data_IF_965154066944
#
_entry.id   IF_965154066944
#
_cell.length_a   1.000
_cell.length_b   1.000
_cell.length_c   1.000
_cell.angle_alpha   90.00
_cell.angle_beta   90.00
_cell.angle_gamma   90.00
#
_symmetry.space_group_name_H-M   'P 1'
#
loop_
_entity.id
_entity.type
_entity.pdbx_description
1 polymer ?
#
# COMPACT_ATOMS: atom_id res chain seq x y z
N UNK A 1 -24.15 -2.28 -12.50
CA UNK A 1 -24.35 -1.87 -10.99
C UNK A 1 -23.43 -1.55 -10.26
N UNK A 2 -23.75 -0.80 -9.41
CA UNK A 2 -22.60 -0.19 -8.28
C UNK A 2 -22.62 -1.28 -7.24
N UNK A 3 -22.69 -2.10 -7.14
CA UNK A 3 -22.98 -2.79 -6.46
C UNK A 3 -22.95 -2.32 -4.17
N UNK A 4 -23.64 -1.25 -4.49
CA UNK A 4 -23.56 -0.08 -3.03
C UNK A 4 -25.01 -0.64 -2.76
N UNK A 5 -25.66 -0.56 -3.40
CA UNK A 5 -27.47 -0.39 -2.70
C UNK A 5 -28.22 -2.00 -2.55
N UNK A 6 -27.39 -2.67 -3.04
CA UNK A 6 -27.74 -4.40 -2.39
C UNK A 6 -26.48 -5.13 -2.02
N UNK A 7 -26.35 -4.88 -0.76
CA UNK A 7 -25.26 -6.07 -0.22
C UNK A 7 -25.74 -7.36 -0.39
N UNK A 8 -24.41 -7.77 -0.38
CA UNK A 8 -24.50 -9.66 -0.60
C UNK A 8 -25.17 -9.90 0.66
N UNK A 9 -26.19 -10.60 1.26
CA UNK A 9 -26.55 -11.03 2.35
C UNK A 9 -25.71 -12.64 3.06
N UNK A 10 -25.59 -12.56 4.42
CA UNK A 10 -24.80 -13.73 4.97
C UNK A 10 -25.21 -15.08 4.30
N UNK A 11 -24.37 -15.72 3.00
CA UNK A 11 -24.73 -16.97 3.07
C UNK A 11 -25.45 -16.32 1.49
N UNK A 12 -25.64 -15.31 0.65
CA UNK A 12 -25.38 -15.24 -0.47
C UNK A 12 -24.11 -14.97 -1.57
N UNK A 13 -24.73 -14.89 -2.79
CA UNK A 13 -23.69 -14.57 -3.72
C UNK A 13 -23.83 -13.64 -4.95
N UNK A 14 -22.60 -12.54 -4.79
CA UNK A 14 -22.86 -12.09 -6.12
C UNK A 14 -21.55 -11.95 -7.30
N UNK A 15 -21.79 -12.00 -8.52
CA UNK A 15 -20.71 -12.02 -9.41
C UNK A 15 -20.99 -10.39 -9.76
N UNK A 16 -19.19 -9.74 -9.57
CA UNK A 16 -19.02 -8.52 -10.27
C UNK A 16 -18.08 -8.99 -11.57
N UNK A 17 -18.39 -8.06 -12.70
CA UNK A 17 -17.86 -8.35 -14.42
C UNK A 17 -17.75 -7.01 -14.57
N UNK A 18 -16.58 -7.06 -14.74
CA UNK A 18 -16.00 -5.56 -15.97
C UNK A 18 -14.86 -5.92 -16.47
N UNK A 19 -14.54 -4.83 -17.68
CA UNK A 19 -12.74 -5.18 -17.99
C UNK A 19 -11.91 -4.58 -17.04
N UNK A 20 -10.81 -4.92 -16.74
CA UNK A 20 -9.48 -4.53 -16.30
C UNK A 20 -8.91 -3.30 -16.99
N UNK A 21 -9.47 -1.99 -16.59
CA UNK A 21 -9.29 -0.82 -17.36
C UNK A 21 -9.28 0.49 -16.48
N UNK A 22 -8.81 1.60 -15.87
CA UNK A 22 -7.08 1.43 -16.41
C UNK A 22 -6.33 0.60 -16.10
N UNK A 23 -5.06 0.49 -17.15
CA UNK A 23 -3.63 -0.53 -16.18
C UNK A 23 -3.42 1.09 -15.08
N UNK A 24 -2.76 0.26 -13.77
CA UNK A 24 -2.38 0.89 -12.82
C UNK A 24 -2.53 0.10 -11.31
N UNK A 25 -2.58 1.09 -10.44
CA UNK A 25 -2.69 0.47 -9.14
C UNK A 25 -3.83 0.69 -8.97
N UNK A 26 -4.60 0.00 -8.56
CA UNK A 26 -6.18 0.43 -7.76
C UNK A 26 -6.67 -0.27 -6.13
N UNK A 27 -7.48 -0.62 -6.11
CA UNK A 27 -7.36 -1.21 -4.66
C UNK A 27 -9.51 -1.44 -5.24
N UNK A 28 -9.50 -2.41 -3.73
CA UNK A 28 -11.39 -2.90 -3.78
C UNK A 28 -11.28 -2.42 -1.92
N UNK A 29 -12.18 -2.58 -2.26
CA UNK A 29 -13.11 -2.37 -0.43
C UNK A 29 -14.28 -2.59 -0.51
N UNK A 30 -14.56 -3.21 0.96
CA UNK A 30 -16.50 -3.59 1.21
C UNK A 30 -16.96 -1.76 1.43
N UNK A 31 -17.77 -1.95 1.15
CA UNK A 31 -18.93 -0.84 0.90
C UNK A 31 -20.46 -0.82 1.45
N UNK A 32 -20.52 -2.06 2.51
CA UNK A 32 -21.71 -1.98 3.57
C UNK A 32 -21.36 -1.59 4.61
N UNK A 33 -22.45 0.17 4.81
CA UNK A 33 -22.84 0.25 5.86
C UNK A 33 -22.68 -0.29 7.66
N UNK A 34 -21.81 0.34 8.32
CA UNK A 34 -20.89 1.21 8.11
C UNK A 34 -19.64 1.39 7.85
N UNK A 35 -18.97 2.14 6.44
CA UNK A 35 -18.70 2.41 5.69
C UNK A 35 -16.76 1.90 5.97
N UNK A 36 -17.12 2.81 7.74
CA UNK A 36 -15.21 2.93 8.05
C UNK A 36 -15.23 1.58 9.07
N UNK A 37 -16.21 1.18 9.65
CA UNK A 37 -15.93 0.05 10.30
C UNK A 37 -15.63 -1.17 9.36
N UNK A 38 -16.32 -1.66 8.45
CA UNK A 38 -15.78 -2.36 7.49
C UNK A 38 -14.42 -2.22 6.68
N UNK A 39 -14.32 -1.48 6.51
CA UNK A 39 -12.44 -0.93 5.60
C UNK A 39 -11.71 -1.18 6.70
N UNK A 40 -12.01 -0.78 8.49
CA UNK A 40 -10.92 -0.72 9.36
C UNK A 40 -10.75 -2.37 9.87
N UNK A 41 -12.13 -3.20 9.92
CA UNK A 41 -11.59 -4.19 10.11
C UNK A 41 -11.19 -5.49 9.05
N UNK A 42 -10.56 -4.79 8.13
CA UNK A 42 -9.61 -5.32 6.94
C UNK A 42 -10.19 -5.86 5.57
N UNK A 43 -11.41 -5.57 5.31
CA UNK A 43 -12.09 -5.84 4.24
C UNK A 43 -11.62 -4.96 3.02
N UNK A 44 -10.14 -4.84 2.59
CA UNK A 44 -9.75 -4.36 1.64
C UNK A 44 -8.48 -5.17 1.21
N UNK A 45 -8.21 -4.84 -0.50
CA UNK A 45 -7.16 -5.32 -0.98
C UNK A 45 -6.94 -4.64 -2.70
N UNK A 46 -5.16 -4.46 -2.77
CA UNK A 46 -4.92 -4.02 -4.20
C UNK A 46 -5.34 -4.60 -5.13
N UNK A 47 -5.84 -4.12 -6.27
CA UNK A 47 -6.22 -4.26 -7.58
C UNK A 47 -5.14 -3.74 -8.85
N UNK A 48 -4.22 -4.60 -9.11
CA UNK A 48 -3.21 -4.31 -9.89
C UNK A 48 -3.63 -4.59 -11.26
N UNK A 49 -3.50 -3.98 -12.33
CA UNK A 49 -3.91 -3.86 -13.75
C UNK A 49 -2.51 -3.65 -14.79
N UNK A 50 -2.24 -4.73 -15.35
CA UNK A 50 -0.75 -4.33 -16.00
C UNK A 50 -1.13 -3.86 -17.41
N UNK A 51 -0.16 -2.72 -17.26
CA UNK A 51 -0.15 -2.18 -18.92
C UNK A 51 0.01 -3.44 -20.29
N UNK A 52 -0.40 -2.81 -21.48
CA UNK A 52 -0.70 -4.03 -22.48
C UNK A 52 0.42 -4.42 -22.69
N UNK A 53 1.23 -3.35 -22.88
CA UNK A 53 3.10 -3.57 -23.28
C UNK A 53 3.53 -4.32 -22.07
N UNK A 54 3.47 -4.29 -20.89
CA UNK A 54 4.20 -4.94 -19.57
C UNK A 54 4.51 -3.35 -18.73
N UNK A 55 4.73 -3.71 -17.45
CA UNK A 55 6.07 -2.71 -16.86
C UNK A 55 7.38 -2.64 -17.37
N UNK A 56 8.48 -1.83 -17.41
CA UNK A 56 9.94 -2.63 -17.12
C UNK A 56 9.93 -3.36 -16.21
N UNK A 57 11.09 -4.47 -16.60
CA UNK A 57 11.37 -5.34 -15.64
C UNK A 57 11.71 -5.34 -14.23
N UNK A 58 10.89 -5.50 -13.68
CA UNK A 58 11.69 -5.36 -12.17
C UNK A 58 12.27 -6.82 -11.36
N UNK A 59 12.95 -6.71 -10.56
CA UNK A 59 13.46 -8.60 -10.10
C UNK A 59 12.46 -9.01 -8.92
N UNK A 60 12.30 -7.58 -8.02
CA UNK A 60 11.00 -7.53 -7.18
C UNK A 60 10.18 -6.77 -7.59
N UNK A 61 9.05 -7.63 -7.48
CA UNK A 61 7.47 -6.57 -7.34
C UNK A 61 6.67 -6.89 -5.91
N UNK A 62 6.24 -6.24 -5.33
CA UNK A 62 5.83 -6.19 -3.81
C UNK A 62 4.86 -5.03 -3.87
N UNK A 63 3.80 -5.57 -2.96
CA UNK A 63 2.41 -5.07 -2.68
C UNK A 63 2.58 -4.53 -1.79
N UNK A 64 2.55 -2.94 -1.22
CA UNK A 64 2.05 -2.69 0.36
C UNK A 64 1.03 -2.15 0.56
N UNK A 65 0.37 -2.63 1.88
CA UNK A 65 -1.07 -1.59 1.91
C UNK A 65 -0.93 -1.50 2.75
N UNK A 66 -0.78 -0.04 3.20
CA UNK A 66 -1.23 0.96 5.12
C UNK A 66 -2.07 0.84 5.44
N UNK A 67 -2.19 0.65 6.20
CA UNK A 67 -3.59 0.34 7.29
C UNK A 67 -3.41 0.60 8.95
N UNK A 68 -4.72 1.77 9.29
CA UNK A 68 -4.38 1.47 11.15
C UNK A 68 -5.35 -0.03 11.75
N UNK A 69 -5.48 0.10 13.02
CA UNK A 69 -5.63 -1.09 13.60
C UNK A 69 -6.36 -0.37 14.94
N UNK A 70 -7.74 -0.40 15.00
CA UNK A 70 -8.54 0.02 15.79
C UNK A 70 -9.00 -1.23 16.67
N UNK A 71 -8.81 -1.59 18.11
CA UNK A 71 -8.62 -2.47 19.03
C UNK A 71 -9.96 -2.57 19.86
N UNK A 72 -9.88 -1.46 20.75
CA UNK A 72 -10.89 -0.89 21.74
C UNK A 72 -12.58 -0.45 20.87
N UNK A 73 -12.42 -0.21 19.35
CA UNK A 73 -13.34 -0.35 18.85
C UNK A 73 -13.69 1.71 19.06
N UNK A 74 -13.14 2.51 19.42
CA UNK A 74 -13.31 3.93 19.86
C UNK A 74 -13.49 4.93 18.68
N UNK A 75 -13.10 4.03 17.43
CA UNK A 75 -12.81 5.13 15.91
C UNK A 75 -11.50 5.76 15.95
N UNK A 76 -10.48 5.49 16.62
CA UNK A 76 -9.03 5.80 17.26
C UNK A 76 -8.20 4.74 16.63
N UNK A 77 -7.18 5.00 16.16
CA UNK A 77 -5.75 3.68 15.75
C UNK A 77 -4.97 3.58 16.26
N UNK A 78 -5.50 2.07 16.87
CA UNK A 78 -3.90 2.41 18.36
C UNK A 78 -2.76 1.67 17.76
N UNK A 79 -2.89 1.21 16.46
CA UNK A 79 -1.86 0.05 15.80
C UNK A 79 -1.63 0.62 14.34
N UNK A 80 -0.51 0.59 14.08
CA UNK A 80 -0.25 0.95 12.28
C UNK A 80 0.57 -0.16 11.98
N UNK A 81 0.27 -0.76 10.41
CA UNK A 81 1.14 -1.68 9.66
C UNK A 81 1.19 -0.98 8.72
N UNK A 82 2.09 -1.97 7.70
CA UNK A 82 1.91 -2.33 6.10
C UNK A 82 2.00 -3.94 6.28
N UNK A 83 1.11 -4.18 5.51
CA UNK A 83 0.12 -5.54 5.37
C UNK A 83 -0.15 -6.26 6.28
N UNK A 84 -0.70 -5.63 7.48
CA UNK A 84 -1.56 -5.75 8.56
C UNK A 84 -1.12 -5.84 10.14
N UNK A 85 0.56 -6.38 10.50
CA UNK A 85 1.05 -6.89 11.49
C UNK A 85 1.99 -5.46 11.90
N UNK A 86 1.51 -4.98 12.55
CA UNK A 86 2.51 -4.28 13.16
C UNK A 86 4.30 -4.66 13.57
N UNK A 87 5.26 -4.10 13.06
CA UNK A 87 6.35 -4.37 13.16
C UNK A 87 7.06 -5.58 12.98
N UNK A 88 6.22 -6.15 11.81
CA UNK A 88 6.88 -7.31 10.79
C UNK A 88 7.62 -7.24 10.14
N UNK A 89 8.25 -6.11 9.46
CA UNK A 89 9.40 -5.89 8.88
C UNK A 89 10.26 -5.89 9.30
N UNK A 90 10.33 -5.02 10.57
CA UNK A 90 11.29 -4.92 11.35
C UNK A 90 12.17 -6.09 11.67
N UNK A 91 11.46 -7.30 12.27
CA UNK A 91 12.01 -8.37 12.36
C UNK A 91 12.23 -9.36 11.76
N UNK A 92 11.25 -9.14 10.51
CA UNK A 92 11.72 -9.93 9.12
C UNK A 92 11.51 -9.14 7.89
N UNK A 93 13.07 -8.31 7.72
CA UNK A 93 13.47 -7.63 6.75
C UNK A 93 13.30 -8.21 5.08
N UNK A 94 12.46 -7.08 4.30
CA UNK A 94 12.09 -8.10 2.86
C UNK A 94 13.57 -7.55 2.07
N UNK A 95 14.27 -9.04 1.76
CA UNK A 95 15.22 -9.60 1.29
C UNK A 95 15.23 -8.90 -0.23
N UNK A 96 15.76 -7.75 -0.86
CA UNK A 96 16.51 -7.26 -2.31
C UNK A 96 17.67 -7.48 -2.64
N UNK A 97 18.12 -7.68 -3.51
CA UNK A 97 19.33 -7.65 -4.52
C UNK A 97 19.74 -6.50 -4.77
N UNK A 98 21.59 -6.16 -4.59
CA UNK A 98 22.13 -5.15 -4.80
C UNK A 98 21.68 -4.62 -6.15
N UNK A 99 21.89 -3.70 -6.77
CA UNK A 99 21.78 -2.87 -7.70
C UNK A 99 20.17 -3.18 -8.59
N UNK A 100 19.40 -3.89 -8.40
CA UNK A 100 18.12 -4.92 -8.67
C UNK A 100 16.99 -3.60 -8.38
N UNK A 101 16.34 -3.44 -9.60
CA UNK A 101 14.76 -2.73 -9.49
C UNK A 101 13.77 -3.15 -8.79
N UNK A 102 13.50 -2.52 -7.36
CA UNK A 102 12.00 -2.79 -6.92
C UNK A 102 11.48 -1.83 -7.15
N UNK A 103 10.40 -2.88 -7.19
CA UNK A 103 9.04 -2.20 -7.59
C UNK A 103 7.65 -2.40 -6.40
N UNK A 104 7.41 -1.00 -5.58
CA UNK A 104 6.40 -1.36 -4.76
C UNK A 104 5.05 -1.10 -5.36
N UNK A 105 3.84 -1.74 -5.17
CA UNK A 105 2.80 -0.79 -4.82
C UNK A 105 1.79 -0.82 -3.82
N UNK A 106 1.85 0.80 -3.63
CA UNK A 106 1.60 1.30 -2.13
C UNK A 106 0.15 1.89 -2.84
N UNK A 107 -0.50 1.26 -1.31
CA UNK A 107 -2.23 1.28 -1.43
C UNK A 107 -2.33 2.05 0.05
N UNK A 108 -3.26 2.95 0.42
CA UNK A 108 -3.17 3.52 1.69
C UNK A 108 -4.46 2.97 1.92
N UNK A 109 -5.18 2.28 2.93
CA UNK A 109 -6.02 2.00 3.35
C UNK A 109 -6.55 2.22 4.85
N UNK A 110 -5.60 3.10 5.28
CA UNK A 110 -5.61 3.98 6.96
C UNK A 110 -6.97 4.52 6.82
N UNK A 111 -8.18 4.36 8.01
CA UNK A 111 -9.12 4.60 8.07
C UNK A 111 -9.32 5.30 9.32
N UNK A 112 -9.88 6.54 9.82
CA UNK A 112 -10.24 7.10 10.74
C UNK A 112 -8.74 8.66 10.69
N UNK A 113 -7.74 8.09 10.45
CA UNK A 113 -6.68 9.35 10.26
C UNK A 113 -6.41 9.81 8.73
N UNK A 114 -6.48 11.18 8.59
CA UNK A 114 -7.00 11.86 7.08
C UNK A 114 -5.76 11.51 6.17
N UNK A 115 -4.13 11.69 6.33
CA UNK A 115 -3.29 11.49 5.54
C UNK A 115 -2.53 10.31 5.97
N UNK A 116 -1.26 10.02 5.34
CA UNK A 116 -0.87 8.94 5.60
C UNK A 116 0.45 9.26 4.69
N UNK A 117 1.63 8.84 4.87
CA UNK A 117 3.29 8.58 4.50
C UNK A 117 3.85 7.85 4.28
N UNK A 118 4.97 7.44 3.04
CA UNK A 118 5.86 6.36 3.46
C UNK A 118 7.17 7.26 2.67
N UNK A 119 8.33 6.98 3.60
CA UNK A 119 9.30 7.52 3.71
C UNK A 119 10.50 6.41 3.49
N UNK A 120 11.85 6.31 2.79
CA UNK A 120 12.56 5.15 2.52
C UNK A 120 14.55 5.89 2.88
N UNK A 121 14.34 5.22 3.74
CA UNK A 121 16.24 5.59 3.79
C UNK A 121 17.20 5.81 3.60
N UNK A 122 18.10 6.31 3.14
CA UNK A 122 18.75 6.92 2.59
C UNK A 122 19.32 5.99 0.62
N UNK A 123 17.64 6.66 0.18
CA UNK A 123 17.34 5.98 -1.01
C UNK A 123 16.68 7.39 -1.81
N UNK A 124 16.36 7.06 -2.81
CA UNK A 124 15.52 7.70 -3.69
C UNK A 124 14.45 6.92 -4.70
N UNK A 125 13.35 7.19 -5.14
CA UNK A 125 12.24 6.69 -5.55
C UNK A 125 11.91 7.52 -7.11
N UNK A 126 11.62 6.88 -7.70
CA UNK A 126 10.44 7.53 -8.99
C UNK A 126 9.14 6.87 -8.65
N UNK A 127 8.43 8.06 -8.37
CA UNK A 127 6.57 7.54 -8.10
C UNK A 127 5.99 8.10 -8.98
N UNK A 128 4.91 7.02 -9.30
CA UNK A 128 3.92 6.93 -10.29
C UNK A 128 2.80 7.07 -9.58
N UNK A 129 1.85 8.35 -9.65
CA UNK A 129 0.33 8.28 -8.77
C UNK A 129 -0.47 7.49 -9.59
N UNK A 130 -1.17 6.49 -8.80
CA UNK A 130 -2.09 6.15 -9.35
C UNK A 130 -1.75 4.79 -10.25
N UNK A 131 -0.27 4.64 -10.39
CA UNK A 131 0.20 3.70 -11.88
C UNK A 131 -0.31 3.63 -13.20
N UNK A 132 -1.04 4.96 -13.05
CA UNK A 132 -1.78 5.41 -14.69
C UNK A 132 -0.43 5.38 -15.88
N UNK A 133 0.43 6.19 -15.30
CA UNK A 133 1.34 6.46 -16.23
C UNK A 133 2.90 5.91 -16.36
N UNK A 134 3.52 5.86 -16.97
CA UNK A 134 4.70 4.79 -17.73
C UNK A 134 5.78 5.55 -17.26
N UNK A 135 5.38 6.95 -16.75
CA UNK A 135 7.00 8.26 -16.37
C UNK A 135 6.15 8.91 -15.38
N UNK A 136 6.96 8.95 -14.28
CA UNK A 136 6.93 8.82 -12.95
C UNK A 136 7.03 10.59 -13.09
N UNK A 137 6.28 10.99 -11.84
CA UNK A 137 5.74 12.49 -11.85
C UNK A 137 6.71 12.94 -10.57
N UNK A 138 7.30 12.01 -9.54
CA UNK A 138 8.17 12.60 -8.29
C UNK A 138 9.72 11.76 -8.45
N UNK A 139 10.80 12.52 -7.86
CA UNK A 139 11.91 11.77 -7.74
C UNK A 139 12.14 12.06 -6.27
N UNK A 140 11.69 11.39 -5.23
CA UNK A 140 11.95 11.98 -3.99
C UNK A 140 12.20 10.72 -3.25
N UNK A 141 12.34 10.72 -1.94
CA UNK A 141 12.35 9.84 -0.80
C UNK A 141 11.25 9.78 0.57
N UNK A 142 9.98 10.26 0.06
CA UNK A 142 8.80 10.72 0.72
C UNK A 142 7.97 10.92 -0.31
N UNK A 143 6.75 10.58 0.09
CA UNK A 143 5.24 10.46 -0.36
C UNK A 143 3.97 10.74 0.23
N UNK A 144 3.27 11.93 0.33
CA UNK A 144 1.91 11.34 0.70
C UNK A 144 0.55 10.83 0.39
N UNK A 145 -0.24 10.03 0.75
CA UNK A 145 -1.29 9.41 0.35
C UNK A 145 -2.66 9.54 1.57
N UNK A 146 -3.48 10.93 1.24
CA UNK A 146 -5.01 10.68 1.41
C UNK A 146 -5.43 9.06 1.38
N UNK A 147 -6.53 8.65 2.20
CA UNK A 147 -7.63 7.65 1.95
C UNK A 147 -7.26 7.38 0.72
N UNK A 148 -7.67 5.78 0.16
CA UNK A 148 -7.67 5.50 -1.38
C UNK A 148 -6.24 5.51 -2.22
N UNK A 149 -5.80 6.63 -1.90
CA UNK A 149 -4.77 7.13 -2.55
C UNK A 149 -3.49 5.82 -2.51
N UNK A 150 -2.65 5.83 -3.61
CA UNK A 150 -2.22 5.07 -4.11
C UNK A 150 -1.52 5.25 -5.40
N UNK A 151 -0.23 4.18 -5.70
CA UNK A 151 0.88 4.53 -6.28
C UNK A 151 1.98 3.57 -6.97
N UNK A 152 2.73 3.53 -7.45
CA UNK A 152 4.03 2.47 -8.09
C UNK A 152 5.42 3.26 -7.82
N UNK A 153 6.33 2.61 -6.51
CA UNK A 153 7.14 3.16 -6.69
C UNK A 153 8.26 2.31 -6.95
N UNK A 154 9.34 3.15 -7.45
CA UNK A 154 10.73 2.26 -8.43
C UNK A 154 11.96 3.18 -7.53
N UNK A 155 13.05 1.85 -6.83
CA UNK A 155 13.96 2.41 -6.81
C UNK A 155 15.06 0.64 -7.21
N UNK A 156 15.81 1.33 -6.54
CA UNK A 156 17.26 -0.10 -6.46
C UNK A 156 18.78 0.41 -5.27
N UNK A 157 19.12 0.03 -4.71
CA UNK A 157 19.88 -0.09 -3.56
C UNK A 157 21.37 -0.16 -4.20
N UNK A 158 22.29 0.73 -4.34
CA UNK A 158 23.49 0.90 -4.73
C UNK A 158 24.24 0.15 -4.08
N UNK A 159 24.25 0.39 -2.26
CA UNK A 159 25.08 -0.62 -1.83
C UNK A 159 24.15 -1.65 -0.61
N UNK A 160 24.59 -3.05 -0.16
CA UNK A 160 24.64 -3.87 0.37
C UNK A 160 24.14 -2.94 2.19
N UNK A 161 22.78 -3.75 2.97
CA UNK A 161 22.68 -3.65 4.13
C UNK A 161 21.50 -3.20 4.66
N UNK A 162 21.23 -3.34 5.75
CA UNK A 162 19.76 -2.81 5.83
C UNK A 162 19.31 -1.44 6.21
N UNK A 163 18.31 -0.88 4.92
CA UNK A 163 17.33 0.08 5.47
C UNK A 163 15.96 0.64 5.43
N UNK A 164 15.85 1.42 6.50
CA UNK A 164 14.34 1.30 7.19
C UNK A 164 13.37 1.59 5.94
N UNK A 165 11.85 1.71 6.01
CA UNK A 165 11.17 2.47 5.68
C UNK A 165 10.21 2.37 6.87
N UNK A 166 9.27 3.71 6.73
CA UNK A 166 8.39 3.78 7.45
C UNK A 166 7.75 4.65 6.97
N UNK A 167 6.57 5.34 7.95
CA UNK A 167 5.58 6.13 8.19
C UNK A 167 6.21 7.35 8.35
N UNK A 168 6.46 8.88 7.60
CA UNK A 168 6.96 9.88 7.78
C UNK A 168 6.13 10.77 9.49
N UNK A 169 5.04 10.01 9.40
CA UNK A 169 4.43 10.86 10.72
C UNK A 169 4.62 9.69 11.70
N UNK A 170 5.70 10.56 12.47
CA UNK A 170 6.28 9.33 13.66
C UNK A 170 5.35 8.50 14.86
N UNK A 171 4.32 9.51 14.71
CA UNK A 171 3.15 8.41 15.61
C UNK A 171 2.56 6.92 14.98
N UNK A 172 2.93 7.35 13.62
CA UNK A 172 2.38 5.87 12.96
C UNK A 172 3.70 5.10 12.75
N UNK A 173 4.97 5.28 12.71
CA UNK A 173 6.25 4.61 12.95
C UNK A 173 6.36 4.06 14.33
N UNK A 174 6.28 5.07 15.58
CA UNK A 174 6.12 4.24 16.74
C UNK A 174 5.11 3.73 16.92
N UNK A 175 4.12 3.03 16.61
CA UNK A 175 2.62 2.10 16.82
C UNK A 175 2.81 1.16 15.89
N UNK A 176 3.74 1.00 14.79
CA UNK A 176 3.99 -0.60 14.28
C UNK A 176 4.20 0.05 12.79
N UNK A 177 4.15 1.13 11.91
CA UNK A 177 4.83 0.96 10.85
C UNK A 177 5.85 1.31 10.15
N UNK A 178 6.43 0.68 10.52
CA UNK A 178 8.09 0.37 9.94
C UNK A 178 8.26 -0.79 9.63
N UNK A 179 9.77 -1.10 8.68
CA UNK A 179 9.84 -1.99 7.97
C UNK A 179 11.57 -1.74 7.70
N UNK A 180 12.36 -2.89 7.19
CA UNK A 180 13.77 -2.68 6.72
C UNK A 180 13.29 -3.57 4.87
N UNK A 181 14.75 -2.96 4.19
CA UNK A 181 14.84 -4.07 3.41
C UNK A 181 16.29 -4.61 3.83
N UNK A 182 16.74 -5.36 4.01
CA UNK A 182 17.91 -6.25 3.81
C UNK A 182 18.38 -6.40 2.00
N UNK A 183 19.59 -5.32 1.63
CA UNK A 183 19.78 -5.32 0.48
C UNK A 183 21.17 -6.69 0.62
N UNK A 184 20.87 -7.44 0.16
CA UNK A 184 22.35 -8.65 -0.42
C UNK A 184 22.92 -8.58 -1.53
#
# INVERSE_FOLDING_TARGET
>A
MDGVYEPVPVGGRFVYEFDAEPFGVHQYHCHVMPLAEHIARGLYGAFIVDPKQGWQKAEHELVMVQNGIDIDFDGENDFYAVNFIPFWFDTHPIQIKKDARVRVFLVNMLEYDPINSFHLHANFFHYYPSGTLLTPTEYTDTIMQAQAQRGMLEFSYKYPGKYMFHAHKTEFAELGWTGAFEVG
#
